data_IF_285158844699
#
_entry.id   IF_285158844699
#
_cell.length_a   1.000
_cell.length_b   1.000
_cell.length_c   1.000
_cell.angle_alpha   90.00
_cell.angle_beta   90.00
_cell.angle_gamma   90.00
#
_symmetry.space_group_name_H-M   'P 1'
#
loop_
_entity.id
_entity.type
_entity.pdbx_description
1 polymer ?
#
# COMPACT_ATOMS: atom_id res chain seq x y z
N UNK A 1 -10.60 9.95 21.24
CA UNK A 1 -10.28 10.73 19.66
C UNK A 1 -9.54 9.31 18.90
N UNK A 2 -9.80 9.59 17.57
CA UNK A 2 -9.29 8.43 16.55
C UNK A 2 -8.28 8.41 16.03
N UNK A 3 -7.93 7.25 16.29
CA UNK A 3 -6.08 7.54 15.21
C UNK A 3 -6.51 7.02 13.85
N UNK A 4 -5.78 8.24 12.92
CA UNK A 4 -6.25 8.59 11.63
C UNK A 4 -5.10 7.72 10.82
N UNK A 5 -5.50 7.09 9.77
CA UNK A 5 -4.65 7.07 8.90
C UNK A 5 -4.58 7.08 7.33
N UNK A 6 -3.37 7.56 6.40
CA UNK A 6 -3.65 7.28 4.80
C UNK A 6 -2.92 5.98 4.45
N UNK A 7 -3.56 5.57 3.30
CA UNK A 7 -2.89 4.31 2.99
C UNK A 7 -2.76 4.29 1.40
N UNK A 8 -1.87 4.17 0.92
CA UNK A 8 -1.31 4.20 -0.57
C UNK A 8 -1.05 3.11 -0.77
N UNK A 9 -1.60 2.56 -2.13
CA UNK A 9 -1.43 1.83 -3.10
C UNK A 9 -0.67 2.17 -4.08
N UNK A 10 0.40 1.62 -4.36
CA UNK A 10 1.67 2.21 -5.80
C UNK A 10 1.63 1.23 -6.65
N UNK A 11 1.78 1.71 -8.10
CA UNK A 11 2.02 0.80 -9.16
C UNK A 11 2.88 0.22 -9.49
N UNK A 12 3.21 0.47 -10.62
CA UNK A 12 4.90 0.11 -11.24
C UNK A 12 5.67 1.19 -11.57
N UNK A 13 4.91 2.29 -11.67
CA UNK A 13 6.09 3.42 -12.13
C UNK A 13 6.10 4.78 -10.81
N UNK A 14 5.75 3.76 -9.49
CA UNK A 14 5.72 4.91 -8.04
C UNK A 14 5.12 5.47 -8.60
N UNK A 15 4.22 5.62 -9.22
CA UNK A 15 2.53 6.44 -8.99
C UNK A 15 1.33 6.09 -7.96
N UNK A 16 1.52 6.89 -7.09
CA UNK A 16 0.03 6.17 -6.39
C UNK A 16 -0.92 6.19 -6.77
N UNK A 17 -1.87 4.51 -7.08
CA UNK A 17 -3.38 4.46 -7.47
C UNK A 17 -4.40 5.36 -7.05
N UNK A 18 -3.98 5.15 -5.37
CA UNK A 18 -5.17 5.25 -4.62
C UNK A 18 -4.94 5.93 -3.21
N UNK A 19 -5.20 6.77 -2.47
CA UNK A 19 -5.02 7.23 -1.45
C UNK A 19 -6.39 7.18 -0.82
N UNK A 20 -6.45 5.87 0.79
CA UNK A 20 -7.60 5.99 1.22
C UNK A 20 -7.77 6.14 2.70
N UNK A 21 -8.49 7.31 2.85
CA UNK A 21 -8.06 8.14 4.76
C UNK A 21 -8.89 7.06 5.05
N UNK A 22 -8.38 6.68 6.81
CA UNK A 22 -9.01 5.82 7.73
C UNK A 22 -9.56 7.28 8.97
N UNK A 23 -10.49 6.98 9.43
CA UNK A 23 -10.41 8.19 10.53
C UNK A 23 -10.65 7.62 12.08
N UNK A 24 -10.43 6.29 11.72
CA UNK A 24 -10.63 5.90 13.14
C UNK A 24 -9.53 4.56 13.34
N UNK A 25 -8.75 3.80 14.14
CA UNK A 25 -8.13 2.44 14.06
C UNK A 25 -6.99 2.64 13.13
N UNK A 26 -6.43 3.57 12.65
CA UNK A 26 -5.21 3.75 11.55
C UNK A 26 -4.00 2.95 12.07
N UNK A 27 -4.03 2.37 13.72
CA UNK A 27 -2.76 1.71 14.62
C UNK A 27 -2.42 0.31 13.82
N UNK A 28 -1.22 -0.46 13.79
CA UNK A 28 -0.96 -1.42 13.28
C UNK A 28 -2.18 -2.37 14.22
N UNK A 29 -2.33 -2.83 15.16
CA UNK A 29 -3.62 -3.95 15.70
C UNK A 29 -4.45 -3.73 14.91
N UNK A 30 -5.26 -2.47 14.56
CA UNK A 30 -6.36 -2.56 13.48
C UNK A 30 -6.34 -2.60 12.06
N UNK A 31 -5.87 -0.93 11.61
CA UNK A 31 -5.79 -0.89 9.93
C UNK A 31 -4.82 -2.36 9.81
N UNK A 32 -3.55 -1.93 10.31
CA UNK A 32 -2.87 -2.83 9.82
C UNK A 32 -2.98 -4.71 9.51
N UNK A 33 -3.96 -5.03 10.81
CA UNK A 33 -4.61 -6.29 10.57
C UNK A 33 -5.36 -6.37 9.20
N UNK A 34 -6.34 -5.77 9.34
CA UNK A 34 -7.04 -5.51 7.99
C UNK A 34 -6.47 -5.48 6.93
N UNK A 35 -5.03 -4.54 6.70
CA UNK A 35 -4.57 -5.05 5.42
C UNK A 35 -3.92 -6.24 5.28
N UNK A 36 -3.69 -6.95 6.73
CA UNK A 36 -2.74 -8.20 6.27
C UNK A 36 -4.29 -9.26 5.63
N UNK A 37 -5.19 -9.11 6.32
CA UNK A 37 -6.19 -10.11 5.89
C UNK A 37 -6.91 -10.06 4.58
N UNK A 38 -6.57 -8.63 3.99
CA UNK A 38 -6.99 -8.55 2.54
C UNK A 38 -5.87 -9.05 1.80
N UNK A 39 -4.81 -8.65 2.35
CA UNK A 39 -3.29 -8.77 0.99
C UNK A 39 -2.37 -9.89 1.16
N UNK A 40 -2.52 -10.60 2.46
CA UNK A 40 -1.29 -11.28 2.73
C UNK A 40 -1.20 -12.96 1.78
N UNK A 41 -0.33 -13.26 1.25
CA UNK A 41 -0.21 -14.95 0.58
C UNK A 41 -1.32 -14.85 -0.66
N UNK A 42 -1.82 -12.96 -1.23
CA UNK A 42 -2.11 -13.55 -2.55
C UNK A 42 -1.25 -12.51 -3.50
N UNK A 43 -0.59 -13.61 -4.42
CA UNK A 43 0.60 -12.91 -5.47
C UNK A 43 -0.27 -12.05 -6.74
N UNK A 44 0.43 -11.19 -6.53
CA UNK A 44 0.50 -9.91 -7.42
C UNK A 44 0.50 -10.50 -9.22
N UNK A 45 -0.45 -10.81 -10.13
CA UNK A 45 0.16 -11.66 -11.75
C UNK A 45 -0.27 -10.41 -13.11
N UNK A 46 -0.13 -10.47 -14.44
CA UNK A 46 -0.14 -10.25 -15.33
C UNK A 46 -0.56 -11.36 -16.11
N UNK A 47 -2.52 -10.92 -15.74
CA UNK A 47 -3.26 -11.41 -16.79
C UNK A 47 -3.98 -12.96 -15.36
N UNK A 48 -5.21 -12.67 -15.21
CA UNK A 48 -5.83 -13.85 -14.48
C UNK A 48 -6.01 -15.52 -15.44
N UNK A 49 -5.16 -16.40 -15.75
CA UNK A 49 -5.27 -17.58 -16.53
C UNK A 49 -6.66 -18.15 -15.81
N UNK A 50 -7.75 -18.11 -17.14
CA UNK A 50 -8.93 -19.01 -18.00
C UNK A 50 -9.02 -20.18 -16.58
N UNK A 51 -8.57 -20.93 -15.88
CA UNK A 51 -8.49 -22.34 -15.28
C UNK A 51 -8.40 -21.98 -13.71
N UNK A 52 -7.93 -20.52 -13.26
CA UNK A 52 -7.44 -20.35 -11.87
C UNK A 52 -8.55 -20.41 -10.59
N UNK A 53 -8.65 -21.19 -9.80
CA UNK A 53 -9.34 -21.29 -8.66
C UNK A 53 -8.82 -20.54 -7.60
N UNK A 54 -7.53 -19.98 -7.54
CA UNK A 54 -6.64 -19.38 -7.01
C UNK A 54 -7.16 -17.52 -6.67
N UNK A 55 -7.11 -17.55 -6.08
CA UNK A 55 -7.05 -15.64 -5.22
C UNK A 55 -5.60 -15.50 -5.79
N UNK A 56 -5.89 -14.35 -6.39
CA UNK A 56 -4.94 -13.33 -7.55
C UNK A 56 -4.62 -12.24 -7.80
N UNK A 57 -4.07 -11.29 -7.61
CA UNK A 57 -4.34 -9.66 -8.15
C UNK A 57 -3.74 -9.31 -9.08
N UNK A 58 -4.77 -9.45 -10.62
CA UNK A 58 -4.48 -8.94 -11.75
C UNK A 58 -3.57 -7.37 -11.90
N UNK A 59 -2.50 -6.82 -11.21
CA UNK A 59 -1.93 -5.67 -11.44
C UNK A 59 -1.86 -5.59 -9.83
N UNK A 60 -1.63 -4.37 -9.76
CA UNK A 60 -1.45 -3.43 -8.54
C UNK A 60 -3.23 -2.46 -8.56
N UNK A 61 -3.30 -2.37 -9.50
CA UNK A 61 -4.91 -1.85 -10.13
C UNK A 61 -6.12 -2.42 -9.36
N UNK A 62 -5.86 -3.86 -9.51
CA UNK A 62 -6.84 -4.87 -9.41
C UNK A 62 -6.76 -5.09 -7.78
N UNK A 63 -5.48 -4.93 -7.22
CA UNK A 63 -5.18 -5.48 -5.41
C UNK A 63 -6.02 -3.91 -5.09
N UNK A 64 -5.44 -2.95 -5.79
CA UNK A 64 -6.26 -1.45 -5.01
C UNK A 64 -7.29 -1.20 -5.00
N UNK A 65 -8.04 -1.74 -6.24
CA UNK A 65 -10.06 -2.02 -6.22
C UNK A 65 -10.24 -3.21 -4.83
N UNK A 66 -9.44 -3.56 -5.13
CA UNK A 66 -10.12 -5.21 -3.73
C UNK A 66 -9.29 -4.44 -2.52
N UNK A 67 -8.60 -3.71 -2.17
CA UNK A 67 -8.50 -2.91 -1.18
C UNK A 67 -9.38 -2.26 -0.28
N UNK A 68 -9.51 -1.40 -1.49
CA UNK A 68 -10.43 -0.20 -1.20
C UNK A 68 -12.24 -0.94 -0.53
N UNK A 69 -12.82 -1.82 -2.01
CA UNK A 69 -13.90 -2.63 -1.57
C UNK A 69 -13.86 -3.18 -0.14
N UNK A 70 -12.41 -3.70 0.23
CA UNK A 70 -12.69 -5.09 1.20
C UNK A 70 -13.04 -4.42 2.87
N UNK A 71 -12.05 -3.39 2.59
CA UNK A 71 -12.02 -1.91 3.70
C UNK A 71 -13.41 -1.28 3.51
N UNK A 72 -14.19 -1.07 2.66
CA UNK A 72 -15.27 -0.43 2.85
C UNK A 72 -16.66 -1.15 3.19
N UNK A 73 -16.66 -2.71 2.77
CA UNK A 73 -17.66 -3.79 3.08
C UNK A 73 -17.45 -3.80 4.54
N UNK A 74 -16.54 -3.83 5.83
CA UNK A 74 -16.04 -4.10 7.15
C UNK A 74 -16.81 -1.94 7.67
N UNK A 75 -16.64 -1.53 6.86
CA UNK A 75 -17.39 0.04 6.94
C UNK A 75 -18.00 0.46 6.17
N UNK A 76 -19.72 -0.33 5.86
CA UNK A 76 -20.50 0.31 4.55
C UNK A 76 -20.68 1.87 5.20
N UNK A 77 -20.35 2.60 6.12
CA UNK A 77 -20.74 4.12 6.22
C UNK A 77 -19.64 4.53 7.38
N UNK A 78 -18.81 5.88 6.81
CA UNK A 78 -17.95 6.60 6.70
C UNK A 78 -16.75 6.07 6.94
N UNK A 79 -15.75 6.63 8.13
CA UNK A 79 -14.94 6.04 8.22
C UNK A 79 -13.65 5.81 7.18
N UNK A 80 -14.04 5.15 6.52
CA UNK A 80 -13.35 5.09 5.09
C UNK A 80 -13.47 5.60 3.76
N UNK A 81 -12.73 6.70 3.30
CA UNK A 81 -13.21 7.75 2.50
C UNK A 81 -11.74 7.48 1.15
N UNK A 82 -12.13 7.89 0.12
CA UNK A 82 -11.08 8.18 -0.88
C UNK A 82 -10.81 9.71 -1.14
N UNK A 83 -9.14 10.10 -1.04
CA UNK A 83 -9.20 10.99 -1.33
C UNK A 83 -7.40 10.84 -2.40
N UNK A 84 -7.62 12.60 -3.16
CA UNK A 84 -6.70 12.55 -4.40
C UNK A 84 -5.62 11.37 -3.71
N UNK A 85 -5.27 10.70 -4.64
CA UNK A 85 -3.31 10.23 -4.19
C UNK A 85 -2.19 10.98 -4.64
N UNK A 86 -2.11 12.06 -3.50
CA UNK A 86 -0.87 13.42 -3.89
C UNK A 86 0.18 12.38 -3.13
N UNK A 87 1.00 12.43 -3.65
CA UNK A 87 2.62 12.00 -3.04
C UNK A 87 3.87 13.11 -2.78
N UNK A 88 4.31 13.66 -2.41
CA UNK A 88 4.48 12.89 -0.82
C UNK A 88 3.45 13.39 -0.31
N UNK A 89 2.90 12.60 1.20
CA UNK A 89 1.37 12.67 1.74
C UNK A 89 1.22 14.44 2.06
N UNK A 90 0.35 14.80 1.96
CA UNK A 90 -0.03 15.99 2.90
C UNK A 90 -0.81 15.94 4.12
N UNK A 91 -0.26 16.44 4.82
CA UNK A 91 -0.81 16.97 6.33
C UNK A 91 -2.50 17.19 6.10
N UNK A 92 -2.92 15.54 7.27
CA UNK A 92 -4.26 15.52 6.85
C UNK A 92 -4.55 15.00 8.60
N UNK A 93 -3.70 15.25 9.56
CA UNK A 93 -4.18 15.27 10.80
C UNK A 93 -3.92 13.59 10.95
N UNK A 94 -3.23 12.55 10.13
CA UNK A 94 -2.85 11.28 10.20
C UNK A 94 -1.85 11.27 10.97
N UNK A 95 -2.03 9.61 11.83
CA UNK A 95 -1.09 9.68 13.14
C UNK A 95 -0.18 8.42 12.37
N UNK A 96 -0.60 8.03 11.15
CA UNK A 96 0.29 6.77 10.60
C UNK A 96 -0.14 7.18 9.20
N UNK A 97 0.91 6.73 8.29
CA UNK A 97 0.67 5.94 6.57
C UNK A 97 1.05 5.47 6.38
N UNK A 98 0.11 4.41 5.45
CA UNK A 98 0.58 3.33 5.51
C UNK A 98 0.97 3.13 3.75
N UNK A 99 1.80 2.36 3.13
CA UNK A 99 2.20 2.09 1.57
C UNK A 99 2.25 0.31 1.33
N UNK A 100 1.34 0.32 0.57
CA UNK A 100 1.39 -0.84 -0.06
C UNK A 100 2.46 -0.74 -1.54
N UNK A 101 3.09 -2.00 -1.85
CA UNK A 101 4.08 -1.79 -3.24
C UNK A 101 3.74 -3.56 -3.32
N UNK A 102 3.87 -3.78 -4.40
CA UNK A 102 3.96 -4.89 -5.44
C UNK A 102 4.78 -5.32 -6.50
N UNK A 103 5.33 -6.51 -7.21
CA UNK A 103 5.42 -6.90 -8.11
C UNK A 103 4.97 -7.82 -8.91
N UNK A 104 4.56 -8.03 -10.13
CA UNK A 104 4.15 -9.11 -10.85
C UNK A 104 5.31 -10.35 -10.17
N UNK A 105 4.36 -11.45 -9.86
CA UNK A 105 5.41 -12.56 -9.33
C UNK A 105 5.28 -12.58 -7.75
N UNK A 106 5.28 -11.66 -7.43
CA UNK A 106 5.22 -11.71 -5.55
C UNK A 106 4.35 -11.43 -5.29
N UNK A 107 4.26 -11.80 -3.63
CA UNK A 107 3.41 -11.03 -2.72
C UNK A 107 3.46 -9.41 -2.90
N UNK A 108 2.40 -9.05 -2.19
CA UNK A 108 2.58 -7.63 -1.71
C UNK A 108 3.09 -7.24 -0.60
N UNK A 109 4.01 -6.55 -0.58
CA UNK A 109 4.71 -5.91 0.86
C UNK A 109 3.96 -4.23 1.39
N UNK A 110 3.85 -4.63 3.10
CA UNK A 110 3.17 -3.59 3.41
C UNK A 110 4.19 -2.85 4.22
N UNK A 111 4.19 -1.27 4.13
CA UNK A 111 5.12 -0.82 5.23
C UNK A 111 4.04 0.12 5.52
N UNK A 112 4.45 1.07 7.42
CA UNK A 112 3.74 2.09 7.70
C UNK A 112 5.11 3.34 8.00
N UNK A 113 4.39 4.08 8.47
CA UNK A 113 5.58 5.69 9.42
C UNK A 113 4.09 6.37 10.37
N UNK A 114 4.92 6.04 11.77
CA UNK A 114 3.73 6.74 12.73
C UNK A 114 4.63 8.38 12.72
N UNK A 115 3.53 9.48 12.69
CA UNK A 115 3.92 10.63 12.41
C UNK A 115 4.23 11.46 13.96
N UNK A 116 4.18 10.06 14.79
CA UNK A 116 4.56 10.84 16.76
C UNK A 116 5.70 10.09 17.07
N UNK A 117 6.16 8.97 16.50
CA UNK A 117 6.70 7.97 17.04
C UNK A 117 8.21 7.28 17.26
N UNK A 118 8.38 7.54 15.61
CA UNK A 118 10.13 7.90 15.19
C UNK A 118 10.14 8.07 13.59
N UNK A 119 11.35 8.78 13.35
CA UNK A 119 11.50 9.29 11.55
C UNK A 119 11.80 8.00 10.96
N UNK A 120 10.99 6.95 11.00
CA UNK A 120 11.61 5.98 10.29
C UNK A 120 10.14 5.10 9.55
N UNK A 121 10.55 4.26 8.94
CA UNK A 121 9.27 3.14 8.12
C UNK A 121 9.85 1.85 8.88
N UNK A 122 8.44 1.69 9.26
CA UNK A 122 8.70 0.00 9.76
C UNK A 122 8.32 -1.06 8.77
N UNK A 123 8.56 -2.28 8.24
CA UNK A 123 7.93 -3.01 7.18
C UNK A 123 6.63 -4.28 8.18
N UNK A 124 5.23 -4.51 7.68
CA UNK A 124 4.39 -5.09 8.29
C UNK A 124 4.20 -6.26 8.50
N UNK A 125 4.31 -6.44 6.75
CA UNK A 125 4.24 -8.11 6.17
C UNK A 125 4.74 -7.81 4.38
N UNK A 126 4.95 -9.62 4.03
CA UNK A 126 4.82 -9.01 2.36
C UNK A 126 6.97 -9.40 2.19
N UNK A 127 7.25 -9.79 1.56
CA UNK A 127 8.39 -9.70 0.53
C UNK A 127 9.00 -8.49 1.21
N UNK A 128 10.49 -8.55 1.38
CA UNK A 128 11.08 -7.33 2.31
C UNK A 128 12.03 -6.90 0.51
N UNK A 129 11.67 -5.89 0.32
CA UNK A 129 12.26 -5.06 -0.62
C UNK A 129 13.76 -4.60 -0.34
N UNK A 130 14.88 -4.38 -0.75
CA UNK A 130 15.81 -3.92 -0.73
C UNK A 130 15.83 -2.57 -0.36
N UNK A 131 15.82 -2.47 0.90
CA UNK A 131 15.72 -0.74 1.38
C UNK A 131 16.84 -0.05 1.19
N UNK A 132 18.12 -0.63 1.35
CA UNK A 132 18.67 0.44 2.14
C UNK A 132 19.41 1.45 1.72
N UNK A 133 19.26 1.79 0.81
CA UNK A 133 19.70 3.29 -0.26
C UNK A 133 19.50 4.34 -0.53
N UNK A 134 17.72 4.77 -0.08
CA UNK A 134 17.49 5.77 0.06
C UNK A 134 16.25 6.20 0.97
N UNK A 135 16.61 7.58 1.31
CA UNK A 135 15.58 8.31 2.64
C UNK A 135 14.23 8.39 2.57
N UNK A 136 13.76 7.80 1.11
CA UNK A 136 12.07 8.40 1.14
C UNK A 136 11.35 7.83 0.10
N UNK A 137 10.70 7.35 0.72
CA UNK A 137 9.58 6.14 -0.17
C UNK A 137 9.97 5.01 -0.64
N UNK A 138 9.36 3.74 -0.43
CA UNK A 138 9.97 2.69 -1.55
C UNK A 138 10.62 2.75 -2.64
N UNK A 139 12.21 2.82 -2.70
CA UNK A 139 12.79 2.60 -4.41
C UNK A 139 12.13 1.51 -4.94
N UNK A 140 11.21 0.46 -4.67
CA UNK A 140 11.36 -0.69 -4.53
C UNK A 140 10.44 -0.94 -5.92
N UNK A 141 9.54 0.32 -6.04
CA UNK A 141 9.00 0.39 -7.80
C UNK A 141 9.80 1.23 -8.68
N UNK A 142 11.33 1.33 -8.30
CA UNK A 142 12.16 2.27 -9.31
C UNK A 142 13.68 1.72 -9.87
N UNK A 143 13.38 0.45 -10.19
CA UNK A 143 14.37 -0.38 -10.55
C UNK A 143 14.62 0.04 -12.41
N UNK A 144 13.94 1.26 -13.11
CA UNK A 144 14.13 1.56 -14.38
C UNK A 144 14.36 2.95 -14.49
N UNK A 145 15.12 3.78 -13.61
CA UNK A 145 15.51 5.10 -13.86
C UNK A 145 17.07 5.09 -13.76
N UNK A 146 17.94 3.91 -13.52
CA UNK A 146 19.54 3.88 -13.31
C UNK A 146 20.17 2.96 -14.55
N UNK A 147 19.72 2.97 -15.69
CA UNK A 147 20.10 2.62 -16.92
C UNK A 147 19.71 3.57 -18.32
N UNK A 148 19.33 4.58 -18.20
CA UNK A 148 19.32 5.52 -19.74
C UNK A 148 20.32 6.62 -19.50
N UNK A 149 21.32 6.15 -20.48
CA UNK A 149 22.79 6.43 -20.41
C UNK A 149 22.48 7.68 -20.84
N UNK A 150 22.74 9.63 -20.45
CA UNK A 150 23.12 9.98 -21.43
C UNK A 150 24.86 9.82 -21.70
N UNK A 151 24.91 10.15 -23.06
CA UNK A 151 26.12 10.40 -23.78
C UNK A 151 25.69 11.90 -24.35
#
# INVERSE_FOLDING_TARGET
MGTRSLTYVFGEECKPIVCVYRQFDGYPSGHGEDLKSILSGIPVVNGIPVKSENRLFNGMEELAAVLVQRLKEECPRGNIYLIPPVWPPEERGQDFVWVVTGKVGECASVYYYCTSLDDKWHHWFGPRADWERHKAVPKVCCNKIATGGIQ
#
